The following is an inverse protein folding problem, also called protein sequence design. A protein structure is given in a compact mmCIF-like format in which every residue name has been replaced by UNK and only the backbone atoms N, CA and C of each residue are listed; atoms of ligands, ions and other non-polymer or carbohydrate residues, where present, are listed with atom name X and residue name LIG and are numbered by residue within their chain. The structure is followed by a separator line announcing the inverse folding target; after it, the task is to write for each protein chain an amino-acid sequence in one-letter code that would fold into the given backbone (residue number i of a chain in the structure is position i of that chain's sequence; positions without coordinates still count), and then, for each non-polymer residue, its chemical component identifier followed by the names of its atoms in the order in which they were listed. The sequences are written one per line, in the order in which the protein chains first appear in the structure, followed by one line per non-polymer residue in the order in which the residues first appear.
data_IF_247368540674
#
_entry.id   IF_247368540674
#
_cell.length_a   1.000
_cell.length_b   1.000
_cell.length_c   1.000
_cell.angle_alpha   90.00
_cell.angle_beta   90.00
_cell.angle_gamma   90.00
#
_symmetry.space_group_name_H-M   'P 1'
#
loop_
_entity.id
_entity.type
_entity.pdbx_description
1 polymer ?
#
# COMPACT_ATOMS: atom_id res chain seq x y z
N UNK A 1 1.54 -13.80 25.82
CA UNK A 1 2.07 -12.58 25.21
C UNK A 1 2.32 -13.06 24.23
N UNK A 2 1.94 -12.32 22.92
CA UNK A 2 2.04 -12.79 21.50
C UNK A 2 3.56 -11.97 21.78
N UNK A 3 4.53 -12.47 20.74
CA UNK A 3 5.57 -11.80 20.59
C UNK A 3 5.91 -10.82 19.70
N UNK A 4 4.54 -10.86 18.20
CA UNK A 4 4.46 -9.37 18.05
C UNK A 4 3.54 -8.82 18.95
N UNK A 5 3.40 -6.92 19.10
CA UNK A 5 2.50 -6.61 19.75
C UNK A 5 1.53 -5.97 18.71
N UNK A 6 -0.17 -6.18 19.02
CA UNK A 6 -1.12 -5.65 18.09
C UNK A 6 -1.72 -4.43 18.53
N UNK A 7 -1.49 -3.36 17.47
CA UNK A 7 -1.70 -2.33 17.30
C UNK A 7 -2.98 -1.82 17.64
N UNK A 8 -3.97 -2.43 17.51
CA UNK A 8 -5.74 -2.11 17.96
C UNK A 8 -6.58 -3.14 18.75
N UNK A 9 -5.40 -3.69 20.25
CA UNK A 9 -6.26 -4.43 20.63
C UNK A 9 -7.78 -3.99 21.45
N UNK A 10 -7.62 -3.01 21.53
CA UNK A 10 -8.90 -2.29 22.47
C UNK A 10 -9.77 -1.35 21.49
N UNK A 11 -9.66 -2.22 20.10
CA UNK A 11 -10.40 -1.10 19.05
C UNK A 11 -12.40 -1.83 19.40
N UNK A 12 -13.06 -0.87 18.98
CA UNK A 12 -14.66 -1.27 19.62
C UNK A 12 -15.33 -0.73 18.32
N UNK A 13 -14.98 -0.94 17.43
CA UNK A 13 -15.46 -0.76 16.14
C UNK A 13 -14.41 -1.11 14.79
N UNK A 14 -15.17 -1.34 13.71
CA UNK A 14 -14.55 -1.65 12.42
C UNK A 14 -13.40 -0.31 12.07
N UNK A 15 -11.96 -1.04 11.78
CA UNK A 15 -11.47 -0.31 11.09
C UNK A 15 -11.50 -0.12 9.40
N UNK A 16 -11.69 1.37 9.19
CA UNK A 16 -11.79 1.31 7.83
C UNK A 16 -10.77 1.73 6.78
N UNK A 17 -10.16 1.22 5.85
CA UNK A 17 -9.06 0.93 4.84
C UNK A 17 -9.04 1.24 3.87
N UNK A 18 -8.50 2.25 2.95
CA UNK A 18 -8.60 2.51 1.45
C UNK A 18 -8.15 1.75 0.69
N UNK A 19 -8.36 1.40 -0.75
CA UNK A 19 -7.12 0.90 -2.06
C UNK A 19 -7.04 1.87 -2.85
N UNK A 20 -5.23 1.86 -3.38
CA UNK A 20 -4.96 2.53 -3.97
C UNK A 20 -4.94 2.27 -5.34
N UNK A 21 -4.86 3.51 -6.37
CA UNK A 21 -5.25 2.88 -8.03
C UNK A 21 -3.98 2.15 -8.68
N UNK A 22 -2.95 1.62 -7.91
CA UNK A 22 -1.55 1.46 -8.45
C UNK A 22 -1.66 0.23 -9.65
N UNK A 23 -2.94 -0.23 -9.90
CA UNK A 23 -2.78 -1.39 -11.15
C UNK A 23 -3.65 -0.63 -12.33
N UNK A 24 -3.61 0.62 -12.71
CA UNK A 24 -4.90 1.48 -13.47
C UNK A 24 -5.99 0.48 -13.45
N UNK A 25 -6.91 0.54 -11.90
CA UNK A 25 -8.16 0.44 -11.95
C UNK A 25 -9.20 1.49 -11.29
N UNK A 26 -8.61 2.50 -11.13
CA UNK A 26 -9.49 3.54 -11.44
C UNK A 26 -10.38 4.36 -12.34
N UNK A 27 -11.52 4.40 -12.43
CA UNK A 27 -12.23 4.49 -12.90
C UNK A 27 -13.52 5.08 -12.93
N UNK A 28 -14.25 6.04 -13.81
CA UNK A 28 -16.16 6.32 -13.00
C UNK A 28 -17.05 5.91 -13.38
N UNK A 29 -16.35 4.84 -14.48
CA UNK A 29 -17.59 3.61 -15.01
C UNK A 29 -16.19 1.92 -15.37
N UNK A 30 -17.28 1.46 -14.62
CA UNK A 30 -16.72 0.09 -14.93
C UNK A 30 -16.30 -0.80 -16.39
N UNK A 31 -15.33 -1.11 -16.64
CA UNK A 31 -14.21 -0.92 -17.78
C UNK A 31 -14.58 -0.05 -18.92
N UNK A 32 -14.46 1.24 -18.70
CA UNK A 32 -14.51 2.20 -19.52
C UNK A 32 -13.29 3.19 -18.99
N UNK A 33 -12.12 3.12 -20.06
CA UNK A 33 -10.45 3.56 -19.43
C UNK A 33 -10.96 5.13 -19.26
N UNK A 34 -10.14 5.69 -18.15
CA UNK A 34 -10.62 7.45 -18.02
C UNK A 34 -8.43 7.45 -18.15
N UNK A 35 -8.54 8.51 -19.26
CA UNK A 35 -7.09 9.40 -19.47
C UNK A 35 -6.49 9.63 -17.96
N UNK A 36 -7.54 10.77 -17.37
CA UNK A 36 -6.66 11.36 -16.38
C UNK A 36 -6.95 10.59 -15.05
N UNK A 37 -7.19 9.18 -14.73
CA UNK A 37 -7.65 8.25 -13.78
C UNK A 37 -6.14 7.57 -13.75
N UNK A 38 -5.49 7.48 -14.90
CA UNK A 38 -4.43 6.16 -15.29
C UNK A 38 -3.38 6.48 -14.33
N UNK A 39 -2.89 5.33 -13.61
CA UNK A 39 -2.02 4.99 -12.56
C UNK A 39 -0.46 5.53 -12.92
N UNK A 40 -0.31 6.87 -11.89
CA UNK A 40 1.16 7.52 -11.81
C UNK A 40 1.16 7.95 -10.62
N UNK A 41 2.72 8.63 -10.39
CA UNK A 41 2.75 8.94 -9.40
C UNK A 41 2.05 10.24 -8.72
N UNK A 42 1.82 11.13 -9.63
CA UNK A 42 0.82 12.13 -9.04
C UNK A 42 -0.64 12.17 -8.52
N UNK A 43 -1.30 11.15 -9.07
CA UNK A 43 -2.58 10.69 -8.99
C UNK A 43 -2.50 9.23 -7.70
N UNK A 44 -1.53 8.46 -8.40
CA UNK A 44 -2.04 7.39 -6.68
C UNK A 44 -1.25 8.11 -5.72
N UNK A 45 -0.22 9.23 -5.48
CA UNK A 45 0.00 9.52 -4.37
C UNK A 45 -0.96 10.49 -3.49
N UNK A 46 -1.92 11.51 -4.70
CA UNK A 46 -2.74 11.79 -4.20
C UNK A 46 -4.13 11.36 -3.44
N UNK A 47 -4.02 9.96 -4.25
CA UNK A 47 -5.11 9.37 -2.99
C UNK A 47 -4.55 9.07 -1.70
N UNK A 48 -3.24 8.28 -1.52
CA UNK A 48 -2.65 8.47 -0.33
C UNK A 48 -3.07 9.63 0.74
N UNK A 49 -2.37 10.32 -0.13
CA UNK A 49 -2.62 11.77 0.97
C UNK A 49 -4.10 12.21 1.51
N UNK A 50 -5.55 11.71 0.60
CA UNK A 50 -6.21 11.90 0.38
C UNK A 50 -6.78 11.34 1.71
N UNK A 51 -6.81 10.07 1.49
CA UNK A 51 -6.92 9.03 2.66
C UNK A 51 -6.30 9.41 4.00
N UNK A 52 -5.16 9.65 4.38
CA UNK A 52 -4.45 10.05 5.32
C UNK A 52 -5.35 11.12 6.09
N UNK A 53 -5.22 12.59 5.17
CA UNK A 53 -6.52 13.16 5.29
C UNK A 53 -7.93 13.45 5.75
N UNK A 54 -8.40 12.01 5.19
CA UNK A 54 -10.16 11.92 5.78
C UNK A 54 -9.66 10.71 7.12
N UNK A 55 -9.11 10.77 7.44
CA UNK A 55 -8.61 9.71 8.85
C UNK A 55 -8.32 8.13 8.44
N UNK A 56 -8.34 7.94 7.35
CA UNK A 56 -7.90 6.12 7.75
C UNK A 56 -6.63 5.73 7.73
N UNK A 57 -6.74 4.81 8.15
CA UNK A 57 -5.61 4.55 9.37
C UNK A 57 -4.77 3.49 8.21
N UNK A 58 -5.02 2.56 7.34
CA UNK A 58 -4.12 1.72 6.31
C UNK A 58 -4.73 2.28 4.79
N UNK A 59 -3.86 1.86 3.83
CA UNK A 59 -4.11 1.73 2.46
C UNK A 59 -3.49 0.71 1.64
N UNK A 60 -3.89 -0.27 0.86
CA UNK A 60 -3.60 -1.09 -0.02
C UNK A 60 -3.17 -0.53 -0.85
N UNK A 61 -1.62 -0.94 -0.98
CA UNK A 61 -0.88 -0.39 -2.29
C UNK A 61 -0.90 -1.73 -3.04
N UNK A 62 -1.56 -2.01 -3.92
CA UNK A 62 -1.95 -3.34 -5.26
C UNK A 62 -0.76 -3.92 -5.52
N UNK A 63 -0.73 -5.29 -6.11
CA UNK A 63 0.29 -5.43 -7.02
C UNK A 63 -0.57 -6.69 -8.27
N UNK A 64 0.05 -5.94 -9.40
CA UNK A 64 -0.83 -6.62 -10.96
C UNK A 64 0.30 -7.11 -12.02
N UNK A 65 0.29 -7.68 -12.71
CA UNK A 65 1.05 -8.04 -14.13
C UNK A 65 0.53 -6.50 -14.62
N UNK A 66 -0.81 -5.76 -14.54
CA UNK A 66 -0.96 -5.13 -15.76
C UNK A 66 -0.06 -3.70 -15.44
N UNK A 67 0.04 -2.83 -16.30
CA UNK A 67 0.62 -1.82 -16.17
C UNK A 67 0.28 -0.94 -15.46
N UNK A 68 1.38 -0.39 -14.29
CA UNK A 68 0.97 0.24 -13.22
C UNK A 68 1.75 0.57 -12.04
N UNK A 69 2.10 1.25 -11.39
CA UNK A 69 3.06 1.98 -10.33
C UNK A 69 4.11 0.15 -9.60
N UNK A 70 5.00 0.23 -9.72
CA UNK A 70 5.86 -0.71 -8.73
C UNK A 70 5.12 -0.75 -7.32
N UNK A 71 5.06 -1.89 -6.51
CA UNK A 71 4.65 -1.30 -5.26
C UNK A 71 5.64 -0.87 -3.98
N UNK A 72 6.41 -1.87 -4.08
CA UNK A 72 7.31 -1.06 -3.05
C UNK A 72 8.00 0.15 -3.33
N UNK A 73 8.46 0.24 -4.40
CA UNK A 73 9.00 1.77 -5.00
C UNK A 73 8.02 2.94 -4.79
N UNK A 74 6.81 2.45 -4.97
CA UNK A 74 5.77 3.61 -4.80
C UNK A 74 5.70 3.49 -2.95
N UNK A 75 5.39 2.78 -2.38
CA UNK A 75 5.70 3.02 -0.68
C UNK A 75 6.68 3.59 -0.13
N UNK A 76 7.82 2.70 -1.03
CA UNK A 76 9.24 4.04 -0.27
C UNK A 76 9.02 5.47 -0.59
N UNK A 77 8.11 6.16 -1.92
CA UNK A 77 7.92 7.23 -2.12
C UNK A 77 7.08 8.15 -1.23
N UNK A 78 5.79 7.27 -0.51
CA UNK A 78 4.87 7.50 -0.19
C UNK A 78 5.22 7.64 1.68
N UNK A 79 6.75 7.32 1.78
CA UNK A 79 7.37 7.53 3.12
C UNK A 79 7.25 8.96 3.65
N UNK A 80 7.94 9.81 2.64
CA UNK A 80 8.34 11.33 2.88
C UNK A 80 7.44 12.53 2.85
N UNK A 81 5.77 11.60 2.59
CA UNK A 81 4.77 12.79 2.35
C UNK A 81 3.35 12.05 2.92
N UNK A 82 3.91 11.29 4.39
CA UNK A 82 2.64 10.54 4.67
C UNK A 82 3.59 11.03 6.18
N UNK A 83 2.53 10.77 7.34
CA UNK A 83 2.66 10.78 8.38
C UNK A 83 2.11 9.43 9.90
N UNK A 84 1.29 9.00 9.06
CA UNK A 84 -0.02 8.45 10.72
C UNK A 84 -0.31 7.17 9.55
N UNK A 85 -0.50 7.10 8.20
CA UNK A 85 -1.40 6.37 7.49
C UNK A 85 -0.43 5.16 7.31
N UNK A 86 -0.91 3.83 7.66
CA UNK A 86 -0.09 2.80 7.47
C UNK A 86 -0.13 2.29 5.55
N UNK A 87 0.72 1.88 5.00
CA UNK A 87 0.78 1.10 3.63
C UNK A 87 1.35 -0.04 3.81
N UNK A 88 -0.27 -0.82 3.36
CA UNK A 88 -0.23 -2.34 2.85
C UNK A 88 0.38 -2.51 1.90
N UNK A 89 1.48 -3.27 1.67
CA UNK A 89 2.27 -3.20 0.09
C UNK A 89 1.74 -4.42 -0.37
N UNK A 90 1.54 -4.74 -1.08
CA UNK A 90 0.82 -5.99 -1.91
C UNK A 90 2.18 -6.81 -2.18
N UNK A 91 2.67 -8.11 -2.08
CA UNK A 91 3.72 -8.81 -2.33
C UNK A 91 3.30 -10.08 -2.72
N UNK A 92 3.97 -10.22 -3.71
CA UNK A 92 3.62 -12.02 -4.95
C UNK A 92 4.68 -12.84 -4.66
N UNK A 93 4.37 -13.60 -3.71
CA UNK A 93 5.32 -15.06 -3.36
C UNK A 93 5.36 -15.70 -4.76
N UNK A 94 6.44 -15.31 -5.38
CA UNK A 94 7.36 -15.68 -6.61
C UNK A 94 7.89 -14.76 -7.47
N UNK A 95 8.02 -13.44 -7.62
CA UNK A 95 8.65 -12.32 -8.00
C UNK A 95 9.71 -12.05 -7.31
N UNK A 96 10.18 -12.28 -6.43
CA UNK A 96 11.00 -12.00 -5.51
C UNK A 96 11.92 -12.90 -5.14
N UNK A 97 13.12 -12.90 -5.02
CA UNK A 97 13.80 -13.69 -3.74
C UNK A 97 13.77 -13.01 -2.45
N UNK A 98 13.31 -14.18 -1.44
CA UNK A 98 12.98 -14.00 0.25
C UNK A 98 14.32 -13.28 1.50
N UNK A 99 15.19 -13.45 1.02
CA UNK A 99 16.31 -13.16 1.54
C UNK A 99 16.46 -10.99 1.00
N UNK A 100 16.43 -11.13 -0.35
CA UNK A 100 16.18 -9.90 -0.61
C UNK A 100 15.08 -8.74 -0.44
N UNK A 101 14.24 -9.69 -0.60
CA UNK A 101 12.64 -8.79 -0.07
C UNK A 101 12.68 -8.45 1.79
N UNK A 102 13.03 -9.21 2.55
CA UNK A 102 13.58 -8.64 3.79
C UNK A 102 14.60 -7.47 4.08
N UNK A 103 15.27 -7.98 3.53
CA UNK A 103 16.45 -6.28 3.22
C UNK A 103 15.33 -5.28 2.37
N UNK A 104 14.61 -5.17 1.58
CA UNK A 104 14.00 -4.43 1.22
C UNK A 104 12.77 -3.74 2.18
N UNK A 105 11.89 -4.60 2.53
CA UNK A 105 11.37 -4.77 3.61
C UNK A 105 11.77 -4.02 5.04
N UNK A 106 12.89 -4.69 5.40
CA UNK A 106 13.58 -3.80 6.49
C UNK A 106 14.00 -2.17 6.48
N UNK A 107 14.17 -2.15 4.96
CA UNK A 107 14.39 -0.31 4.89
C UNK A 107 13.10 0.11 4.66
N UNK A 108 12.49 0.16 4.41
CA UNK A 108 11.05 0.40 3.80
C UNK A 108 10.26 1.05 5.56
N UNK A 109 10.39 -0.05 6.23
CA UNK A 109 10.12 0.22 7.84
C UNK A 109 10.43 1.04 8.12
N UNK A 110 11.76 1.22 8.08
CA UNK A 110 12.46 2.31 8.86
C UNK A 110 11.91 3.47 8.70
N UNK A 111 12.16 3.81 7.37
CA UNK A 111 11.44 4.68 6.71
C UNK A 111 10.33 4.95 6.88
N UNK A 112 9.17 4.35 6.82
CA UNK A 112 7.97 4.88 7.67
C UNK A 112 7.67 4.43 8.93
N UNK A 113 8.70 4.00 10.05
CA UNK A 113 8.76 3.83 11.35
C UNK A 113 7.48 3.18 11.79
N UNK A 114 7.50 2.29 11.14
CA UNK A 114 6.67 1.40 11.84
C UNK A 114 5.52 1.13 10.89
N UNK A 115 4.95 1.82 9.96
CA UNK A 115 3.66 1.79 9.18
C UNK A 115 3.90 1.22 8.05
N UNK A 116 5.04 0.04 8.16
CA UNK A 116 4.57 -0.72 7.02
C UNK A 116 3.74 -1.90 7.70
N UNK A 117 3.05 -2.52 6.64
CA UNK A 117 2.49 -3.42 6.46
C UNK A 117 2.59 -4.99 5.22
N UNK A 118 2.33 -5.97 5.65
CA UNK A 118 2.27 -6.67 4.17
C UNK A 118 1.45 -7.41 3.72
N UNK A 119 0.79 -7.39 2.52
CA UNK A 119 -0.29 -8.23 2.07
C UNK A 119 0.62 -9.20 1.22
N UNK A 120 1.07 -10.49 1.81
CA UNK A 120 1.44 -11.60 1.48
C UNK A 120 0.10 -12.67 0.45
N UNK A 121 0.98 -12.81 -0.95
CA UNK A 121 -0.12 -12.90 -2.01
C UNK A 121 0.46 -14.36 -2.36
N UNK A 122 -0.16 -15.25 -2.52
CA UNK A 122 0.08 -16.47 -2.79
C UNK A 122 0.03 -16.30 -4.13
N UNK A 123 0.71 -16.34 -4.88
CA UNK A 123 0.90 -16.31 -6.56
C UNK A 123 1.60 -17.74 -7.26
N UNK A 124 0.14 -18.26 -8.05
CA UNK A 124 0.23 -19.56 -8.69
C UNK A 124 0.96 -19.40 -9.97
#
# INVERSE_FOLDING_TARGET
MTLVPITSPDLNAAEVSWFSALCSDDYKYLGIPDGELRSSWSHCSNIVKSAEANGFRNILCPSSYQVGQDTLSFVAGCAPITKNINLLAAIRCGEMQPIMLARTIATLDHMLSGRLTLNIISSD
#
